data_IF_879274548963
#
_entry.id   IF_879274548963
#
_cell.length_a   1.000
_cell.length_b   1.000
_cell.length_c   1.000
_cell.angle_alpha   90.00
_cell.angle_beta   90.00
_cell.angle_gamma   90.00
#
_symmetry.space_group_name_H-M   'P 1'
#
loop_
_entity.id
_entity.type
_entity.pdbx_description
1 polymer ?
#
# COMPACT_ATOMS: atom_id res chain seq x y z
N UNK A 1 17.54 15.92 3.19
CA UNK A 1 16.07 16.42 3.31
C UNK A 1 15.62 16.96 4.63
N UNK A 2 15.58 18.39 5.27
CA UNK A 2 14.85 18.66 6.41
C UNK A 2 13.83 19.02 5.86
N UNK A 3 12.99 18.08 6.87
CA UNK A 3 11.41 17.85 6.68
C UNK A 3 11.05 19.08 7.96
N UNK A 4 10.14 19.66 7.76
CA UNK A 4 9.55 20.97 8.31
C UNK A 4 8.52 20.16 9.69
N UNK A 5 8.30 20.92 10.74
CA UNK A 5 7.23 20.27 11.77
C UNK A 5 5.97 19.72 11.51
N UNK A 6 5.51 20.77 10.22
CA UNK A 6 4.35 20.74 9.58
C UNK A 6 4.03 19.18 8.77
N UNK A 7 5.19 19.06 7.87
CA UNK A 7 5.32 17.52 7.33
C UNK A 7 5.94 16.07 8.10
N UNK A 8 5.96 16.47 9.18
CA UNK A 8 6.62 15.36 10.43
C UNK A 8 5.16 14.69 10.89
N UNK A 9 4.35 16.40 11.42
CA UNK A 9 3.11 15.93 11.94
C UNK A 9 2.05 15.32 11.04
N UNK A 10 2.05 15.33 9.83
CA UNK A 10 1.54 14.78 8.66
C UNK A 10 2.00 13.74 8.67
N UNK A 11 2.96 13.14 8.28
CA UNK A 11 3.46 11.84 7.64
C UNK A 11 3.07 11.04 9.33
N UNK A 12 2.80 11.34 10.46
CA UNK A 12 2.63 10.56 11.46
C UNK A 12 1.33 9.84 11.67
N UNK A 13 0.53 11.47 11.31
CA UNK A 13 -0.89 11.16 11.26
C UNK A 13 -1.30 9.87 9.97
N UNK A 14 -0.74 10.62 8.90
CA UNK A 14 -1.14 9.37 7.55
C UNK A 14 -0.33 8.18 7.90
N UNK A 15 0.71 7.89 8.96
CA UNK A 15 1.58 6.23 9.30
C UNK A 15 0.16 6.15 10.16
N UNK A 16 -0.48 6.87 11.02
CA UNK A 16 -1.19 6.15 12.05
C UNK A 16 -2.59 5.67 11.04
N UNK A 17 -3.35 6.56 10.20
CA UNK A 17 -4.21 5.97 9.57
C UNK A 17 -3.80 4.93 8.29
N UNK A 18 -3.12 4.86 8.32
CA UNK A 18 -2.54 3.41 7.24
C UNK A 18 -2.17 2.16 8.01
N UNK A 19 -2.12 2.33 9.52
CA UNK A 19 -2.12 1.82 10.39
C UNK A 19 -3.15 1.05 10.56
N UNK A 20 -4.21 1.69 11.30
CA UNK A 20 -5.52 1.54 10.99
C UNK A 20 -6.38 0.83 9.97
N UNK A 21 -5.86 0.99 8.74
CA UNK A 21 -6.45 0.47 7.32
C UNK A 21 -5.58 -0.48 7.45
N UNK A 22 -4.88 -1.17 7.41
CA UNK A 22 -3.69 -2.18 8.03
C UNK A 22 -4.07 -3.75 8.59
N UNK A 23 -5.05 -2.83 9.75
CA UNK A 23 -5.09 -3.77 10.99
C UNK A 23 -6.97 -3.83 10.69
N UNK A 24 -7.62 -2.99 9.77
CA UNK A 24 -9.27 -3.03 9.29
C UNK A 24 -9.22 -4.11 8.28
N UNK A 25 -8.01 -4.38 7.83
CA UNK A 25 -7.91 -5.56 6.99
C UNK A 25 -7.75 -6.62 7.20
N UNK A 26 -7.62 -7.21 8.87
CA UNK A 26 -7.49 -8.38 9.24
C UNK A 26 -8.56 -8.51 9.55
N UNK A 27 -10.08 -8.07 9.30
CA UNK A 27 -11.44 -8.24 9.76
C UNK A 27 -11.90 -8.57 7.99
N UNK A 28 -11.51 -8.82 7.34
CA UNK A 28 -11.56 -9.11 5.83
C UNK A 28 -11.39 -10.16 5.35
N UNK A 29 -11.62 -11.39 5.73
CA UNK A 29 -10.67 -12.66 5.80
C UNK A 29 -11.08 -13.14 3.60
N UNK A 30 -9.36 -12.50 3.36
CA UNK A 30 -9.35 -12.94 1.82
C UNK A 30 -9.11 -14.32 1.75
N UNK A 31 -9.06 -15.20 3.15
CA UNK A 31 -8.76 -16.53 2.92
C UNK A 31 -9.32 -17.16 2.46
N UNK A 32 -10.82 -16.43 1.78
CA UNK A 32 -11.57 -17.64 0.94
C UNK A 32 -11.38 -17.04 -0.91
N UNK A 33 -10.76 -16.31 -0.92
CA UNK A 33 -9.70 -16.03 -2.43
C UNK A 33 -8.11 -16.74 -2.46
N UNK A 34 -7.57 -16.72 -1.23
CA UNK A 34 -6.24 -17.08 -1.40
C UNK A 34 -6.23 -18.08 0.16
N UNK A 35 -5.82 -19.09 -0.17
CA UNK A 35 -4.93 -20.32 1.22
C UNK A 35 -3.59 -19.42 1.85
N UNK A 36 -3.49 -18.56 1.36
CA UNK A 36 -1.92 -18.33 1.71
C UNK A 36 -2.60 -17.31 2.79
N UNK A 37 -1.52 -17.78 4.03
CA UNK A 37 -1.98 -17.28 5.09
C UNK A 37 -0.86 -15.59 5.07
N UNK A 38 -1.39 -14.48 5.38
CA UNK A 38 -0.65 -12.76 5.73
C UNK A 38 -0.83 -12.34 3.84
N UNK A 39 -1.46 -12.86 2.74
CA UNK A 39 -1.72 -11.42 1.73
C UNK A 39 -2.93 -10.81 2.15
N UNK A 40 -2.55 -9.64 1.61
CA UNK A 40 -3.65 -8.63 2.44
C UNK A 40 -4.17 -7.95 0.57
N UNK A 41 -5.75 -7.38 1.08
CA UNK A 41 -5.99 -6.62 0.20
C UNK A 41 -4.90 -4.98 -0.37
N UNK A 42 -4.50 -4.71 0.57
CA UNK A 42 -4.04 -3.53 0.44
C UNK A 42 -4.57 -2.36 0.77
N UNK A 43 -5.69 -2.15 1.56
CA UNK A 43 -6.21 -0.91 1.57
C UNK A 43 -5.48 0.03 2.67
N UNK A 44 -4.34 -0.02 3.09
CA UNK A 44 -3.29 1.02 3.32
C UNK A 44 -2.59 1.56 2.27
N UNK A 45 -2.67 1.03 1.51
CA UNK A 45 -2.13 1.61 -0.29
C UNK A 45 -2.58 2.69 -0.79
N UNK A 46 -4.03 3.09 -0.06
CA UNK A 46 -5.11 4.34 -0.23
C UNK A 46 -4.29 5.28 0.33
N UNK A 47 -3.73 5.36 1.59
CA UNK A 47 -2.73 6.57 2.53
C UNK A 47 -1.65 6.18 1.28
N UNK A 48 -1.05 5.38 0.63
CA UNK A 48 -0.04 5.47 0.22
C UNK A 48 0.40 6.25 -0.97
N UNK A 49 -0.81 6.12 -1.62
CA UNK A 49 -1.17 7.04 -3.05
C UNK A 49 -1.49 8.00 -3.21
N UNK A 50 -2.53 8.19 -2.13
CA UNK A 50 -2.61 9.67 -1.47
C UNK A 50 -1.17 10.71 -1.02
N UNK A 51 -0.28 9.84 -0.32
CA UNK A 51 1.07 10.77 0.33
C UNK A 51 2.22 10.80 -0.96
N UNK A 52 1.78 10.03 -1.88
CA UNK A 52 2.73 10.15 -2.97
C UNK A 52 2.46 11.25 -3.87
N UNK A 53 1.10 11.31 -3.77
CA UNK A 53 0.77 12.51 -4.79
C UNK A 53 0.90 14.39 -4.10
N UNK A 54 0.26 13.95 -2.79
CA UNK A 54 0.16 15.34 -1.84
C UNK A 54 1.43 15.42 -1.20
N UNK A 55 2.37 14.91 -1.22
CA UNK A 55 3.68 14.60 -0.42
C UNK A 55 4.64 14.68 -0.73
N UNK A 56 4.49 13.98 -2.09
CA UNK A 56 6.10 13.36 -2.62
C UNK A 56 6.43 12.27 -2.42
N UNK A 57 7.61 11.22 -3.38
CA UNK A 57 7.98 10.22 -2.60
C UNK A 57 8.06 9.87 -1.49
N UNK A 58 9.22 10.95 -0.98
CA UNK A 58 10.11 10.64 0.05
C UNK A 58 9.00 10.30 1.35
N UNK A 59 7.94 11.38 1.82
CA UNK A 59 7.12 11.44 2.55
C UNK A 59 6.11 9.93 2.46
N UNK A 60 6.42 9.38 1.29
CA UNK A 60 5.46 9.01 1.05
C UNK A 60 5.95 7.08 1.68
N UNK A 61 7.77 7.45 1.32
CA UNK A 61 8.05 6.06 1.44
C UNK A 61 8.45 6.23 2.68
N UNK A 62 8.18 7.22 3.20
CA UNK A 62 8.58 7.25 5.08
C UNK A 62 7.19 6.48 5.58
N UNK A 63 5.90 7.24 5.16
CA UNK A 63 4.91 6.78 5.61
C UNK A 63 4.86 5.04 5.72
N UNK A 64 5.42 4.43 4.36
CA UNK A 64 5.08 3.03 4.04
C UNK A 64 5.98 2.15 4.99
N UNK A 65 7.27 3.08 5.22
CA UNK A 65 8.40 2.20 6.27
C UNK A 65 7.64 2.10 7.25
N UNK A 66 7.22 3.34 8.42
CA UNK A 66 6.66 3.83 9.56
C UNK A 66 5.81 2.67 9.62
N UNK A 67 4.55 2.92 8.70
CA UNK A 67 3.06 1.17 8.94
C UNK A 67 3.97 -0.04 8.74
N UNK A 68 4.75 -0.36 8.09
CA UNK A 68 5.63 -1.61 7.59
C UNK A 68 6.27 -2.36 8.96
N UNK A 69 7.38 -1.24 10.06
CA UNK A 69 7.81 -1.46 11.37
C UNK A 69 6.56 -1.22 12.30
N UNK A 70 6.17 -0.79 12.35
CA UNK A 70 5.10 -0.37 13.59
C UNK A 70 3.53 -1.66 13.18
N UNK A 71 3.40 -1.65 12.31
CA UNK A 71 2.47 -2.74 11.84
C UNK A 71 2.66 -4.66 12.42
N UNK A 72 4.14 -4.28 12.08
CA UNK A 72 5.10 -6.14 12.30
C UNK A 72 4.82 -5.72 14.16
N UNK A 73 5.77 -5.05 14.81
CA UNK A 73 5.64 -4.88 15.92
C UNK A 73 4.60 -5.01 17.33
N UNK A 74 3.18 -4.34 16.04
CA UNK A 74 1.73 -4.74 16.97
C UNK A 74 1.01 -5.93 16.53
N UNK A 75 1.65 -6.57 15.53
CA UNK A 75 1.05 -8.14 14.81
C UNK A 75 2.15 -8.74 15.39
N UNK A 76 2.95 -8.51 16.35
CA UNK A 76 4.30 -9.92 17.15
C UNK A 76 4.81 -10.80 16.36
N UNK A 77 4.53 -10.75 14.65
CA UNK A 77 4.83 -11.05 13.76
C UNK A 77 5.90 -11.17 12.52
N UNK A 78 7.19 -11.75 12.71
CA UNK A 78 7.91 -10.81 11.51
C UNK A 78 7.76 -11.28 10.47
N UNK A 79 6.94 -12.65 9.80
CA UNK A 79 5.98 -12.81 8.71
C UNK A 79 5.07 -11.65 7.92
N UNK A 80 4.73 -11.12 9.07
CA UNK A 80 4.14 -9.94 8.76
C UNK A 80 4.63 -8.69 8.17
N UNK A 81 5.97 -8.96 8.69
CA UNK A 81 6.64 -7.54 8.61
C UNK A 81 7.23 -7.73 7.11
N UNK A 82 7.66 -9.19 6.73
CA UNK A 82 8.23 -9.16 5.22
C UNK A 82 7.16 -9.48 4.36
N UNK A 83 5.99 -9.77 4.29
CA UNK A 83 4.49 -9.71 3.48
C UNK A 83 4.51 -8.17 3.78
N UNK A 84 4.50 -7.71 4.11
CA UNK A 84 4.69 -5.99 4.24
C UNK A 84 5.32 -4.93 3.34
N UNK A 85 6.62 -4.96 3.66
CA UNK A 85 8.03 -4.63 3.23
C UNK A 85 7.96 -5.18 1.70
N UNK A 86 7.75 -6.39 1.15
CA UNK A 86 7.88 -6.78 -0.09
C UNK A 86 6.63 -6.05 -1.02
N UNK A 87 5.92 -6.85 -0.57
CA UNK A 87 4.55 -5.80 -1.26
C UNK A 87 4.44 -4.50 -1.25
N UNK A 88 4.52 -4.10 0.17
CA UNK A 88 4.58 -2.16 0.26
C UNK A 88 5.83 -1.70 -1.15
N UNK A 89 7.04 -2.09 -0.92
CA UNK A 89 8.34 -1.34 -1.84
C UNK A 89 7.51 -1.82 -3.09
N UNK A 90 7.25 -2.56 -3.66
CA UNK A 90 6.75 -3.19 -5.13
C UNK A 90 5.69 -2.66 -5.40
N UNK A 91 4.88 -2.25 -4.86
CA UNK A 91 3.87 -1.08 -4.76
C UNK A 91 4.28 0.23 -5.28
N UNK A 92 4.98 0.77 -3.87
CA UNK A 92 5.42 1.96 -4.21
C UNK A 92 6.49 2.41 -6.07
N UNK A 93 8.22 1.21 -5.79
CA UNK A 93 8.57 1.41 -7.25
C UNK A 93 7.52 1.39 -8.27
N UNK A 94 6.88 0.27 -8.18
CA UNK A 94 5.40 1.17 -9.50
C UNK A 94 4.95 1.90 -9.79
N UNK A 95 4.41 2.62 -8.39
CA UNK A 95 3.30 3.99 -8.57
C UNK A 95 4.30 4.94 -8.51
N UNK A 96 6.09 5.30 -8.28
CA UNK A 96 7.00 6.09 -8.23
C UNK A 96 7.00 6.40 -10.16
N UNK A 97 7.23 5.18 -10.65
CA UNK A 97 7.75 4.86 -11.80
C UNK A 97 6.35 4.97 -12.37
N UNK A 98 4.91 4.92 -12.91
CA UNK A 98 4.01 4.93 -13.36
C UNK A 98 3.16 6.69 -12.94
N UNK A 99 3.67 7.16 -12.08
CA UNK A 99 3.24 8.62 -11.53
C UNK A 99 4.01 9.94 -12.19
N UNK A 100 5.09 9.08 -13.09
CA UNK A 100 5.68 9.60 -13.65
C UNK A 100 5.32 10.08 -15.30
N UNK A 101 4.30 9.20 -15.51
CA UNK A 101 3.48 9.22 -17.14
C UNK A 101 2.79 10.07 -17.08
N UNK A 102 2.76 10.88 -18.35
CA UNK A 102 1.38 12.19 -18.29
C UNK A 102 0.47 11.32 -18.38
N UNK A 103 0.18 10.17 -19.11
CA UNK A 103 -0.87 9.27 -19.47
C UNK A 103 -1.67 8.55 -18.62
N UNK A 104 -1.41 8.71 -17.47
CA UNK A 104 -1.78 7.92 -16.52
C UNK A 104 -2.51 8.64 -15.37
N UNK A 105 -3.78 8.34 -15.09
CA UNK A 105 -4.55 8.81 -14.39
C UNK A 105 -4.08 7.91 -12.55
N UNK A 106 -4.06 8.73 -11.67
CA UNK A 106 -4.35 8.34 -10.41
C UNK A 106 -4.76 6.93 -10.00
N UNK A 107 -6.15 6.60 -10.98
CA UNK A 107 -6.59 4.93 -11.03
C UNK A 107 -6.00 3.96 -11.14
N UNK A 108 -4.92 4.79 -12.76
CA UNK A 108 -3.99 3.40 -12.95
C UNK A 108 -3.07 3.36 -12.57
N UNK A 109 -2.47 4.49 -11.86
CA UNK A 109 -1.42 4.25 -10.57
C UNK A 109 -2.01 3.39 -10.02
N UNK A 110 -2.78 3.48 -9.04
CA UNK A 110 -2.92 2.91 -7.90
C UNK A 110 -3.50 1.17 -8.36
N UNK A 111 -4.19 1.13 -9.45
CA UNK A 111 -4.17 -0.58 -9.90
C UNK A 111 -2.81 -0.71 -10.39
N UNK A 112 -2.03 -0.36 -11.22
CA UNK A 112 -0.20 -0.56 -10.91
C UNK A 112 0.25 -1.29 -10.11
N UNK A 113 0.08 -0.22 -8.83
CA UNK A 113 0.50 -0.07 -7.69
C UNK A 113 0.10 -1.64 -6.90
N UNK A 114 -1.35 -2.10 -6.98
CA UNK A 114 -2.38 -2.89 -6.40
C UNK A 114 -1.50 -4.18 -6.98
N UNK A 115 -1.39 -4.08 -8.51
CA UNK A 115 -0.37 -5.43 -8.79
C UNK A 115 0.97 -5.88 -8.43
N UNK A 116 1.57 -4.37 -8.45
CA UNK A 116 2.32 -4.96 -8.15
C UNK A 116 2.78 -5.17 -6.84
N UNK A 117 1.97 -4.74 -5.83
CA UNK A 117 1.87 -5.31 -4.38
C UNK A 117 1.27 -6.85 -4.19
N UNK A 118 0.79 -7.28 -4.71
CA UNK A 118 0.10 -8.64 -4.67
C UNK A 118 1.50 -10.16 -5.42
N UNK A 119 2.25 -9.15 -6.21
CA UNK A 119 3.47 -9.71 -6.85
C UNK A 119 4.49 -9.51 -5.54
N UNK A 120 4.80 -8.90 -5.07
CA UNK A 120 5.46 -8.60 -4.29
C UNK A 120 5.02 -9.44 -2.92
N UNK A 121 3.70 -9.28 -2.60
CA UNK A 121 3.53 -10.42 -1.84
C UNK A 121 3.72 -11.99 -2.03
N UNK A 122 3.41 -12.72 -3.46
CA UNK A 122 3.79 -13.62 -3.62
C UNK A 122 5.35 -14.50 -3.38
N UNK A 123 6.27 -13.00 -3.63
CA UNK A 123 7.56 -13.20 -3.50
C UNK A 123 7.99 -13.66 -2.16
N UNK A 124 7.31 -12.89 -1.52
CA UNK A 124 7.07 -12.72 0.05
C UNK A 124 6.97 -14.48 0.82
N UNK A 125 6.00 -14.92 0.24
CA UNK A 125 4.83 -16.12 0.44
C UNK A 125 6.05 -17.50 -0.22
N UNK A 126 6.92 -17.15 -1.30
CA UNK A 126 8.16 -17.88 -1.98
C UNK A 126 9.04 -18.15 -1.06
N UNK A 127 9.36 -17.22 -0.62
CA UNK A 127 10.32 -16.64 0.86
C UNK A 127 10.46 -17.43 1.98
N UNK A 128 9.12 -17.03 2.29
CA UNK A 128 8.91 -17.68 3.81
C UNK A 128 8.26 -18.86 3.77
N UNK A 129 7.78 -19.58 2.68
CA UNK A 129 7.37 -21.16 2.95
C UNK A 129 8.68 -21.93 1.64
N UNK A 130 9.41 -21.24 1.18
CA UNK A 130 10.42 -21.76 0.46
C UNK A 130 10.32 -22.64 -0.33
N UNK A 131 8.93 -22.37 -1.31
CA UNK A 131 8.57 -23.23 -2.34
C UNK A 131 7.73 -22.29 -3.64
N UNK A 132 7.74 -22.26 -4.60
CA UNK A 132 7.41 -21.45 -5.53
C UNK A 132 5.35 -21.68 -5.54
N UNK A 133 4.91 -22.89 -5.12
CA UNK A 133 3.64 -23.50 -5.06
C UNK A 133 3.07 -21.82 -4.75
N UNK A 134 3.39 -20.65 -4.43
CA UNK A 134 2.48 -19.48 -3.71
C UNK A 134 2.02 -19.33 -5.73
N UNK A 135 2.88 -19.10 -6.28
CA UNK A 135 3.01 -18.68 -7.95
C UNK A 135 1.60 -18.50 -8.45
N UNK A 136 1.18 -19.90 -8.20
CA UNK A 136 -0.19 -20.59 -8.80
C UNK A 136 -1.34 -19.42 -8.32
N UNK A 137 -1.26 -18.95 -7.31
CA UNK A 137 -2.19 -17.93 -7.06
C UNK A 137 -2.12 -16.51 -7.68
N UNK A 138 -0.81 -16.03 -8.45
CA UNK A 138 -0.66 -15.05 -8.80
C UNK A 138 -1.74 -14.22 -9.73
N UNK A 139 -2.11 -15.49 -10.92
CA UNK A 139 -3.78 -15.26 -11.88
C UNK A 139 -4.56 -14.22 -11.29
N UNK A 140 -4.92 -15.08 -10.44
CA UNK A 140 -5.76 -14.71 -9.45
C UNK A 140 -6.13 -13.48 -8.41
N UNK A 141 -4.94 -13.48 -7.42
CA UNK A 141 -4.33 -11.70 -7.19
C UNK A 141 -4.20 -10.83 -8.44
N UNK A 142 -3.75 -10.89 -9.40
CA UNK A 142 -3.79 -9.84 -10.30
C UNK A 142 -5.23 -9.39 -10.85
N UNK A 143 -5.79 -10.47 -10.89
CA UNK A 143 -7.33 -10.08 -11.42
C UNK A 143 -8.28 -9.22 -10.43
N UNK A 144 -7.74 -9.74 -8.59
CA UNK A 144 -8.40 -9.00 -7.45
C UNK A 144 -7.12 -7.83 -7.63
N UNK A 145 -6.54 -7.48 -7.97
CA UNK A 145 -5.60 -6.20 -8.07
C UNK A 145 -6.90 -5.12 -8.92
N UNK A 146 -6.77 -5.64 -10.26
CA UNK A 146 -8.16 -4.39 -10.57
C UNK A 146 -9.06 -3.90 -9.88
N UNK A 147 -9.95 -4.62 -8.97
CA UNK A 147 -11.04 -4.06 -8.15
C UNK A 147 -10.15 -3.30 -7.03
N UNK A 148 -9.41 -4.10 -6.29
CA UNK A 148 -9.13 -3.59 -5.36
C UNK A 148 -8.09 -2.16 -5.65
N UNK A 149 -7.51 -2.26 -6.62
CA UNK A 149 -6.58 -0.95 -7.11
C UNK A 149 -7.49 0.13 -7.45
N UNK A 150 -8.86 -0.49 -8.39
CA UNK A 150 -9.29 0.85 -8.63
C UNK A 150 -10.10 1.31 -7.46
N UNK A 151 -10.61 -0.01 -6.34
CA UNK A 151 -11.03 0.88 -5.25
C UNK A 151 -10.51 2.12 -4.04
N UNK A 152 -9.19 1.80 -4.37
CA UNK A 152 -8.14 2.06 -3.76
C UNK A 152 -7.56 3.88 -4.66
N UNK A 153 -7.52 3.91 -5.84
CA UNK A 153 -7.73 4.80 -6.24
C UNK A 153 -9.06 5.54 -6.28
N UNK A 154 -10.10 5.00 -6.34
CA UNK A 154 -11.41 6.31 -6.21
C UNK A 154 -11.43 6.64 -4.45
N UNK A 155 -10.75 5.99 -3.35
CA UNK A 155 -10.78 6.55 -2.39
C UNK A 155 -9.57 7.63 -1.95
N UNK A 156 -8.15 7.19 -2.67
CA UNK A 156 -7.51 8.06 -3.28
C UNK A 156 -8.11 9.57 -3.55
N UNK A 157 -8.88 9.32 -4.28
CA UNK A 157 -8.77 10.50 -5.37
C UNK A 157 -10.16 11.37 -4.37
N UNK A 158 -10.83 10.57 -3.67
CA UNK A 158 -11.96 11.47 -2.67
C UNK A 158 -11.66 11.94 -1.40
N UNK A 159 -10.38 11.47 -0.57
CA UNK A 159 -9.80 11.79 0.24
C UNK A 159 -8.51 13.58 -0.81
N UNK A 160 -8.17 13.39 -1.65
CA UNK A 160 -7.61 14.35 -2.36
C UNK A 160 -9.09 15.67 -2.28
N UNK A 161 -10.32 15.16 -2.90
CA UNK A 161 -11.41 16.30 -3.19
C UNK A 161 -11.55 16.87 -1.77
N UNK A 162 -11.67 15.77 -0.86
CA UNK A 162 -12.00 16.44 0.44
C UNK A 162 -10.88 17.71 1.16
N UNK A 163 -9.69 17.28 0.81
CA UNK A 163 -8.73 17.87 1.84
C UNK A 163 -8.21 19.23 0.42
N UNK A 164 -8.69 19.04 -0.60
CA UNK A 164 -8.21 20.43 -1.35
C UNK A 164 -9.47 21.52 -0.92
N UNK A 165 -10.34 21.37 -0.46
CA UNK A 165 -11.06 22.32 0.95
C UNK A 165 -10.38 22.81 1.72
N UNK A 166 -9.22 22.12 2.25
CA UNK A 166 -8.71 22.34 3.62
C UNK A 166 -7.14 23.17 3.22
N UNK A 167 -6.43 24.29 4.03
CA UNK A 167 -5.43 24.93 3.56
C UNK A 167 -4.07 23.63 3.92
N UNK A 168 -4.29 22.59 4.18
CA UNK A 168 -3.71 21.45 5.51
C UNK A 168 -1.97 21.40 4.42
N UNK A 169 -2.28 21.29 2.85
CA UNK A 169 -1.11 21.28 2.29
C UNK A 169 -0.24 22.69 1.14
N UNK A 170 -0.90 23.80 1.93
CA UNK A 170 -0.46 25.24 1.73
C UNK A 170 0.52 25.26 2.48
#
# INVERSE_FOLDING_TARGET
MKLTTKQLTLCAVLTALALAFSYLENFFPLTLASPIPGIKLGLANIVTVFALYALGPAQALLILTGRCLLGAVFAGNMNALIFSLLGGFSAMLVMILLSKSRHLSIYGVSVGGAAAHNCGQIAAACLTLGSMAPLYYLPILLGASLITGAVTGVAAACLFRVLAHTNIFR
#
